data_IF_423593587537
#
_entry.id   IF_423593587537
#
_cell.length_a   1.000
_cell.length_b   1.000
_cell.length_c   1.000
_cell.angle_alpha   90.00
_cell.angle_beta   90.00
_cell.angle_gamma   90.00
#
_symmetry.space_group_name_H-M   'P 1'
#
loop_
_entity.id
_entity.type
_entity.pdbx_description
1 polymer ?
#
# COMPACT_ATOMS: atom_id res chain seq x y z
N UNK A 1 23.19 4.13 -4.26
CA UNK A 1 21.81 3.22 -4.04
C UNK A 1 21.38 3.50 -2.38
N UNK A 2 20.54 4.35 -1.84
CA UNK A 2 19.91 4.36 -0.23
C UNK A 2 19.41 2.62 -0.30
N UNK A 3 19.77 1.84 0.39
CA UNK A 3 19.35 0.70 0.90
C UNK A 3 18.82 0.99 2.50
N UNK A 4 17.25 1.65 2.66
CA UNK A 4 16.62 1.67 3.85
C UNK A 4 16.42 -0.03 4.28
N UNK A 5 17.30 -1.03 4.78
CA UNK A 5 17.15 -2.20 5.41
C UNK A 5 16.86 -1.97 7.11
N UNK A 6 16.24 -2.55 7.29
CA UNK A 6 16.26 -2.66 9.18
C UNK A 6 17.63 -3.28 9.74
N UNK A 7 18.40 -3.47 10.42
CA UNK A 7 19.19 -3.62 10.82
C UNK A 7 19.56 -5.41 10.98
N UNK A 8 18.09 -5.96 11.43
CA UNK A 8 18.34 -7.06 11.33
C UNK A 8 17.24 -8.10 10.05
N UNK A 9 17.07 -7.61 9.26
CA UNK A 9 16.96 -8.09 8.20
C UNK A 9 17.40 -9.05 7.86
N UNK A 10 16.74 -10.18 7.60
CA UNK A 10 17.54 -11.58 7.47
C UNK A 10 17.79 -11.55 5.66
N UNK A 11 16.62 -10.74 4.77
CA UNK A 11 16.62 -11.08 3.21
C UNK A 11 17.46 -9.57 2.79
N UNK A 12 18.78 -9.60 3.20
CA UNK A 12 19.30 -8.57 2.00
C UNK A 12 19.46 -8.49 0.43
N UNK A 13 19.54 -7.38 -0.05
CA UNK A 13 19.31 -7.21 -1.46
C UNK A 13 20.63 -8.50 -2.02
N UNK A 14 21.75 -8.27 -1.55
CA UNK A 14 23.01 -9.71 -1.23
C UNK A 14 22.29 -10.88 -1.48
N UNK A 15 21.60 -11.12 -0.47
CA UNK A 15 20.75 -12.59 -0.39
C UNK A 15 20.05 -12.64 -1.44
N UNK A 16 19.24 -11.57 -2.06
CA UNK A 16 17.91 -12.15 -2.32
C UNK A 16 18.88 -12.19 -4.25
N UNK A 17 19.75 -11.29 -4.46
CA UNK A 17 21.10 -12.17 -5.77
C UNK A 17 21.18 -13.23 -5.89
N UNK A 18 21.56 -13.73 -4.94
CA UNK A 18 22.07 -15.03 -4.49
C UNK A 18 20.59 -15.75 -4.62
N UNK A 19 19.84 -15.93 -3.68
CA UNK A 19 18.83 -16.79 -4.68
C UNK A 19 18.31 -16.90 -5.94
N UNK A 20 18.56 -15.69 -6.67
CA UNK A 20 17.97 -15.84 -8.08
C UNK A 20 18.98 -15.98 -8.95
N UNK A 21 20.58 -15.97 -8.42
CA UNK A 21 21.66 -16.68 -9.59
C UNK A 21 21.46 -18.47 -8.85
N UNK A 22 21.01 -18.89 -7.73
CA UNK A 22 20.88 -20.68 -7.86
C UNK A 22 20.38 -21.43 -8.46
N UNK A 23 21.19 -22.10 -8.93
CA UNK A 23 20.88 -22.99 -10.43
C UNK A 23 19.58 -24.12 -9.99
N UNK A 24 18.54 -24.19 -11.03
CA UNK A 24 16.81 -24.94 -10.83
C UNK A 24 17.18 -26.43 -10.11
N UNK A 25 18.24 -26.76 -9.94
CA UNK A 25 19.05 -28.35 -9.38
C UNK A 25 18.63 -27.81 -8.18
N UNK A 26 19.07 -27.23 -7.53
CA UNK A 26 18.87 -26.77 -5.85
C UNK A 26 17.26 -26.27 -5.74
N UNK A 27 16.74 -27.38 -4.64
CA UNK A 27 15.52 -27.16 -4.68
C UNK A 27 15.02 -25.96 -3.37
N UNK A 28 13.95 -25.51 -3.55
CA UNK A 28 13.84 -23.95 -2.47
C UNK A 28 13.49 -24.38 -1.02
N UNK A 29 13.28 -25.60 -0.97
CA UNK A 29 13.54 -25.90 0.92
C UNK A 29 14.93 -26.00 0.97
N UNK A 30 15.75 -26.56 0.50
CA UNK A 30 17.51 -26.59 0.84
C UNK A 30 18.01 -24.89 1.12
N UNK A 31 17.15 -23.91 -0.08
CA UNK A 31 17.66 -22.91 0.17
C UNK A 31 17.09 -22.20 1.37
N UNK A 32 15.88 -22.22 1.80
CA UNK A 32 15.38 -21.95 3.21
C UNK A 32 16.02 -22.21 4.01
N UNK A 33 16.31 -23.43 4.23
CA UNK A 33 17.19 -24.32 5.09
C UNK A 33 18.81 -23.25 5.62
N UNK A 34 19.35 -23.06 4.16
CA UNK A 34 20.68 -22.05 4.33
C UNK A 34 20.58 -20.49 4.81
N UNK A 35 19.71 -19.98 4.60
CA UNK A 35 19.31 -18.46 4.63
C UNK A 35 18.30 -18.41 6.24
N UNK A 36 17.51 -19.44 6.40
CA UNK A 36 16.63 -19.55 7.75
C UNK A 36 15.70 -18.79 7.24
N UNK A 37 15.19 -18.68 5.87
CA UNK A 37 13.53 -18.15 5.66
C UNK A 37 12.58 -19.08 4.98
N UNK A 38 11.63 -18.45 5.31
CA UNK A 38 11.01 -19.63 4.66
C UNK A 38 10.50 -20.03 3.06
N UNK A 39 10.10 -21.29 2.74
CA UNK A 39 10.30 -21.52 1.35
C UNK A 39 9.50 -20.72 0.57
N UNK A 40 8.36 -19.68 1.04
CA UNK A 40 7.85 -19.09 0.14
C UNK A 40 8.43 -17.48 -0.05
N UNK A 41 9.47 -17.02 0.60
CA UNK A 41 9.74 -16.16 0.36
C UNK A 41 11.10 -16.52 -0.16
N UNK A 42 12.26 -17.70 -0.60
CA UNK A 42 12.69 -18.36 -1.23
C UNK A 42 12.06 -18.12 -2.85
N UNK A 43 10.79 -18.48 -2.98
CA UNK A 43 10.15 -18.70 -4.05
C UNK A 43 9.91 -17.55 -4.78
N UNK A 44 9.28 -16.38 -3.91
CA UNK A 44 9.04 -15.18 -4.05
C UNK A 44 10.69 -14.43 -5.13
N UNK A 45 11.43 -14.42 -3.93
CA UNK A 45 12.86 -14.02 -4.53
C UNK A 45 13.41 -14.36 -5.76
N UNK A 46 13.29 -15.52 -6.15
CA UNK A 46 13.87 -16.57 -6.68
C UNK A 46 13.07 -16.20 -8.37
N UNK A 47 11.86 -16.03 -8.57
CA UNK A 47 10.87 -15.41 -9.42
C UNK A 47 10.92 -14.14 -9.93
N UNK A 48 11.63 -13.52 -8.50
CA UNK A 48 11.49 -11.98 -9.32
C UNK A 48 12.29 -11.49 -10.15
N UNK A 49 12.53 -10.35 -11.45
CA UNK A 49 12.87 -9.62 -11.82
C UNK A 49 13.67 -9.05 -11.54
N UNK A 50 13.45 -8.35 -10.00
CA UNK A 50 14.46 -7.09 -8.79
C UNK A 50 14.50 -7.61 -7.93
N UNK A 51 15.98 -7.41 -7.31
CA UNK A 51 16.20 -7.55 -6.21
C UNK A 51 16.28 -6.55 -4.87
N UNK A 52 15.71 -5.24 -5.46
CA UNK A 52 15.23 -3.95 -4.36
C UNK A 52 13.80 -4.30 -4.37
N UNK A 53 13.13 -3.42 -3.35
CA UNK A 53 11.46 -3.66 -2.52
C UNK A 53 11.40 -2.21 -3.56
N UNK A 54 10.14 -3.01 -4.12
CA UNK A 54 9.44 -2.13 -4.96
C UNK A 54 8.30 -0.94 -3.70
N UNK A 55 7.97 -0.24 -4.47
CA UNK A 55 7.28 1.02 -3.52
C UNK A 55 5.92 -0.11 -3.43
N UNK A 56 5.86 0.06 -1.75
CA UNK A 56 4.76 -0.24 -1.33
C UNK A 56 3.39 0.27 -1.33
N UNK A 57 3.48 1.45 -2.00
CA UNK A 57 2.14 2.61 -2.31
C UNK A 57 1.70 1.83 -3.76
N UNK A 58 0.09 2.06 -3.58
CA UNK A 58 -0.67 1.56 -4.17
C UNK A 58 -0.39 2.01 -5.54
N UNK A 59 -0.17 1.23 -6.89
CA UNK A 59 -0.06 2.10 -7.90
C UNK A 59 -1.41 2.93 -8.22
N UNK A 60 -2.40 2.36 -8.08
CA UNK A 60 -3.53 2.98 -9.05
C UNK A 60 -4.71 3.34 -7.62
N UNK A 61 -4.28 4.56 -7.04
CA UNK A 61 -5.15 5.55 -5.74
C UNK A 61 -6.31 5.98 -7.11
N UNK A 62 -7.51 5.48 -6.42
CA UNK A 62 -8.95 5.85 -7.21
C UNK A 62 -9.17 6.94 -6.19
N UNK A 63 -8.83 8.11 -6.22
CA UNK A 63 -9.71 9.11 -5.37
C UNK A 63 -11.00 9.30 -5.31
N UNK A 64 -11.58 9.00 -4.23
CA UNK A 64 -13.09 9.68 -4.53
C UNK A 64 -13.66 11.23 -4.82
N UNK A 65 -12.32 12.04 -4.74
CA UNK A 65 -12.48 13.46 -4.77
C UNK A 65 -11.77 13.63 -6.56
N UNK A 66 -12.26 14.67 -6.97
CA UNK A 66 -11.46 15.18 -8.36
C UNK A 66 -10.29 16.40 -7.30
N UNK A 67 -8.87 16.13 -7.94
CA UNK A 67 -8.08 17.44 -7.75
C UNK A 67 -8.49 18.68 -7.64
N UNK A 68 -9.12 19.25 -8.46
CA UNK A 68 -10.35 20.27 -7.91
C UNK A 68 -10.90 20.62 -6.56
N UNK A 69 -11.72 19.69 -6.36
CA UNK A 69 -12.40 19.34 -5.28
C UNK A 69 -11.39 19.00 -4.12
N UNK A 70 -10.24 18.41 -4.08
CA UNK A 70 -9.83 18.28 -2.86
C UNK A 70 -9.06 19.97 -3.01
N UNK A 71 -8.09 20.34 -3.64
CA UNK A 71 -7.79 21.83 -3.76
C UNK A 71 -9.36 22.69 -2.25
N UNK A 72 -10.28 22.59 -3.40
CA UNK A 72 -11.00 23.21 -2.63
C UNK A 72 -11.18 23.26 -1.22
N UNK A 73 -10.89 21.82 -0.47
CA UNK A 73 -11.10 21.19 0.80
C UNK A 73 -10.10 21.59 1.57
N UNK A 74 -9.03 21.62 0.91
CA UNK A 74 -7.43 21.80 1.51
C UNK A 74 -7.38 23.21 2.03
N UNK A 75 -8.33 24.64 0.76
CA UNK A 75 -8.18 25.49 1.23
C UNK A 75 -9.44 25.84 2.59
N UNK A 76 -10.55 25.24 2.33
CA UNK A 76 -11.29 25.12 3.49
C UNK A 76 -10.93 25.06 4.98
N UNK A 77 -9.95 23.66 5.20
CA UNK A 77 -9.24 23.78 5.86
C UNK A 77 -8.72 24.63 6.60
N UNK A 78 -8.11 25.28 6.07
CA UNK A 78 -6.57 25.90 5.74
C UNK A 78 -7.13 27.25 6.56
N UNK A 79 -8.35 27.86 5.78
CA UNK A 79 -9.21 29.33 5.99
C UNK A 79 -9.60 29.03 7.42
N UNK A 80 -10.43 28.07 7.46
CA UNK A 80 -11.74 27.97 8.45
C UNK A 80 -11.49 27.52 9.81
N UNK A 81 -10.30 26.43 9.46
CA UNK A 81 -9.61 25.70 10.43
C UNK A 81 -10.70 24.14 10.91
N UNK A 82 -11.10 23.69 10.08
CA UNK A 82 -12.07 22.76 10.79
C UNK A 82 -11.22 21.92 11.29
N UNK A 83 -11.82 21.31 12.31
CA UNK A 83 -11.98 19.85 12.59
C UNK A 83 -11.80 18.80 11.17
N UNK A 84 -11.47 17.67 11.50
CA UNK A 84 -11.28 16.64 10.42
C UNK A 84 -12.70 16.12 10.03
N UNK A 85 -13.51 16.12 11.04
CA UNK A 85 -14.71 15.48 10.95
C UNK A 85 -16.13 16.91 10.52
N UNK A 86 -15.70 18.17 10.88
CA UNK A 86 -16.52 19.14 10.33
C UNK A 86 -16.21 19.23 8.62
N UNK A 87 -14.94 19.33 8.60
CA UNK A 87 -14.46 19.26 6.78
C UNK A 87 -14.95 18.28 6.31
N UNK A 88 -15.28 16.46 6.73
CA UNK A 88 -15.89 15.70 6.23
C UNK A 88 -17.63 16.08 6.14
N UNK A 89 -18.31 16.42 6.97
CA UNK A 89 -19.29 17.28 6.69
C UNK A 89 -19.60 17.82 5.68
N UNK A 90 -18.70 18.58 5.74
CA UNK A 90 -18.97 19.73 4.76
C UNK A 90 -18.79 19.48 2.76
N UNK A 91 -17.60 18.27 3.44
CA UNK A 91 -17.05 17.34 2.20
C UNK A 91 -18.63 16.47 1.53
N UNK A 92 -18.71 15.72 2.48
CA UNK A 92 -20.23 15.09 2.12
C UNK A 92 -21.20 15.75 1.27
N UNK A 93 -21.59 17.65 2.25
CA UNK A 93 -22.88 18.11 2.09
C UNK A 93 -22.58 18.88 0.19
N UNK A 94 -21.05 19.22 0.07
CA UNK A 94 -21.33 19.39 -1.24
C UNK A 94 -20.45 19.07 -2.19
N UNK A 95 -19.74 18.34 -2.14
CA UNK A 95 -18.62 17.42 -3.02
C UNK A 95 -19.01 15.66 -3.41
N UNK A 96 -18.95 15.05 -2.55
CA UNK A 96 -19.53 13.60 -2.55
C UNK A 96 -20.35 13.29 -1.30
N UNK A 97 -21.44 12.92 -1.52
CA UNK A 97 -22.42 12.44 -0.01
C UNK A 97 -21.64 10.91 0.57
N UNK A 98 -21.08 10.52 -1.01
CA UNK A 98 -20.47 8.84 -0.74
C UNK A 98 -18.54 9.22 0.30
N UNK A 99 -18.75 10.05 0.33
CA UNK A 99 -16.91 10.17 1.43
C UNK A 99 -17.33 9.56 2.89
N UNK A 100 -15.99 9.37 3.33
CA UNK A 100 -16.22 8.41 4.39
C UNK A 100 -15.13 8.61 5.13
N UNK A 101 -15.11 8.54 6.84
CA UNK A 101 -13.76 8.74 7.43
C UNK A 101 -12.62 7.93 7.58
N UNK A 102 -13.09 6.62 6.90
CA UNK A 102 -12.13 5.45 6.83
C UNK A 102 -11.21 5.05 6.07
N UNK A 103 -10.06 4.90 6.17
CA UNK A 103 -9.12 4.94 5.09
C UNK A 103 -9.29 3.27 4.27
N UNK A 104 -9.70 4.22 2.91
CA UNK A 104 -9.47 2.93 1.57
C UNK A 104 -11.17 2.76 1.14
N UNK A 105 -12.32 3.67 1.71
CA UNK A 105 -13.36 3.81 1.02
C UNK A 105 -13.16 4.32 -0.20
N UNK A 106 -13.14 2.86 -1.33
CA UNK A 106 -13.30 3.26 -2.54
C UNK A 106 -15.16 3.25 -2.37
N UNK A 107 -15.75 4.22 -2.88
CA UNK A 107 -17.16 4.27 -3.01
C UNK A 107 -18.03 3.69 -4.19
N UNK A 108 -18.78 2.70 -3.18
CA UNK A 108 -18.88 1.36 -3.70
C UNK A 108 -19.43 2.20 -4.99
N UNK A 109 -19.44 1.41 -5.78
CA UNK A 109 -19.67 1.36 -7.12
C UNK A 109 -20.65 -0.10 -7.84
N UNK A 110 -21.31 0.41 -7.67
CA UNK A 110 -23.02 -0.52 -7.80
C UNK A 110 -23.48 -0.61 -6.60
N UNK A 111 -24.72 -0.42 -5.83
CA UNK A 111 -26.05 -1.31 -5.57
C UNK A 111 -25.42 -2.50 -4.23
N UNK A 112 -25.11 -2.16 -3.37
CA UNK A 112 -25.51 -2.96 -1.86
C UNK A 112 -25.42 -2.29 -0.92
N UNK A 113 -26.63 -1.45 -0.23
CA UNK A 113 -26.91 -1.06 1.11
C UNK A 113 -25.54 -1.12 1.97
N UNK A 114 -24.49 0.15 2.12
CA UNK A 114 -24.05 0.19 3.11
C UNK A 114 -25.09 0.46 4.77
N UNK A 115 -25.10 -1.12 5.41
CA UNK A 115 -26.05 -0.76 6.46
C UNK A 115 -24.93 -0.08 7.54
N UNK A 116 -25.66 0.94 8.16
CA UNK A 116 -25.24 1.88 9.50
C UNK A 116 -24.60 1.23 10.59
N UNK A 117 -23.39 1.13 10.94
CA UNK A 117 -23.07 0.50 11.75
C UNK A 117 -23.82 1.31 13.26
N UNK A 118 -24.24 0.19 13.52
CA UNK A 118 -25.09 1.34 15.01
C UNK A 118 -24.10 0.91 16.15
#
# INVERSE_FOLDING_TARGET
MDIKLHKQATTTPKIRAEIQAAPSSITDSELARQYGVSPATIRRWRYREDVHDRPHTRHNLLPTLTPEQEEVLVAAREFLRLGLDDILIAAREFLNPRLCHAPGCIACSGGARCRRWR
#
